data_IF_521195644347
#
_entry.id   IF_521195644347
#
_cell.length_a   1.000
_cell.length_b   1.000
_cell.length_c   1.000
_cell.angle_alpha   90.00
_cell.angle_beta   90.00
_cell.angle_gamma   90.00
#
_symmetry.space_group_name_H-M   'P 1'
#
loop_
_entity.id
_entity.type
_entity.pdbx_description
1 polymer ?
#
# COMPACT_ATOMS: atom_id res chain seq x y z
N UNK A 1 -5.84 -15.02 -2.61
CA UNK A 1 -5.88 -13.75 -3.45
C UNK A 1 -6.33 -14.30 -4.68
N UNK A 2 -7.77 -13.86 -5.28
CA UNK A 2 -7.84 -14.49 -6.66
C UNK A 2 -7.52 -13.78 -7.89
N UNK A 3 -7.07 -14.01 -8.65
CA UNK A 3 -6.19 -14.02 -9.76
C UNK A 3 -7.38 -13.42 -10.97
N UNK A 4 -6.96 -12.10 -11.38
CA UNK A 4 -7.63 -11.02 -11.94
C UNK A 4 -7.06 -11.28 -13.03
N UNK A 5 -7.73 -11.96 -14.70
CA UNK A 5 -7.34 -11.92 -15.76
C UNK A 5 -7.96 -11.02 -17.40
N UNK A 6 -8.89 -10.34 -16.67
CA UNK A 6 -10.07 -9.45 -17.43
C UNK A 6 -10.12 -8.41 -16.79
N UNK A 7 -10.04 -7.37 -17.66
CA UNK A 7 -11.08 -6.03 -17.80
C UNK A 7 -12.44 -6.43 -16.74
N UNK A 8 -13.11 -5.49 -16.34
CA UNK A 8 -13.97 -5.74 -15.43
C UNK A 8 -14.25 -6.58 -13.93
N UNK A 9 -13.24 -7.38 -13.92
CA UNK A 9 -13.20 -8.40 -12.83
C UNK A 9 -12.64 -7.19 -11.65
N UNK A 10 -12.96 -7.77 -10.60
CA UNK A 10 -12.81 -7.31 -9.21
C UNK A 10 -12.66 -8.69 -8.49
N UNK A 11 -11.30 -8.17 -7.54
CA UNK A 11 -11.12 -9.67 -6.23
C UNK A 11 -11.57 -8.51 -4.92
N UNK A 12 -12.55 -9.28 -4.57
CA UNK A 12 -13.72 -8.87 -3.43
C UNK A 12 -12.89 -9.80 -1.92
N UNK A 13 -12.23 -9.01 -1.58
CA UNK A 13 -11.00 -9.86 -0.26
C UNK A 13 -10.72 -11.17 -0.52
N UNK A 14 -10.55 -11.70 -1.74
CA UNK A 14 -10.30 -13.21 -2.35
C UNK A 14 -11.45 -13.74 -3.06
N UNK A 15 -12.25 -13.21 -3.25
CA UNK A 15 -13.79 -13.84 -4.30
C UNK A 15 -13.61 -13.38 -5.40
N UNK A 16 -13.36 -13.26 -6.33
CA UNK A 16 -13.82 -13.05 -7.87
C UNK A 16 -14.97 -12.72 -8.56
N UNK A 17 -14.72 -11.61 -8.80
CA UNK A 17 -16.16 -11.00 -9.42
C UNK A 17 -16.23 -10.41 -10.69
N UNK A 18 -17.08 -10.36 -11.66
CA UNK A 18 -17.42 -10.30 -13.18
C UNK A 18 -17.39 -10.99 -14.37
N UNK A 19 -16.42 -10.60 -15.31
CA UNK A 19 -16.55 -11.44 -16.30
C UNK A 19 -16.23 -12.96 -16.23
N UNK A 20 -16.55 -13.79 -16.56
CA UNK A 20 -16.42 -15.66 -16.38
C UNK A 20 -16.52 -16.07 -15.42
N UNK A 21 -16.97 -15.32 -14.45
CA UNK A 21 -17.32 -15.67 -13.11
C UNK A 21 -18.99 -16.07 -13.15
N UNK A 22 -19.33 -16.38 -11.89
CA UNK A 22 -20.83 -17.04 -11.79
C UNK A 22 -21.42 -15.74 -10.73
N UNK A 23 -20.98 -14.16 -11.17
CA UNK A 23 -20.72 -13.44 -9.88
C UNK A 23 -21.27 -11.95 -11.13
N UNK A 24 -22.16 -11.69 -11.80
CA UNK A 24 -21.88 -10.23 -12.99
C UNK A 24 -22.11 -9.43 -11.78
N UNK A 25 -21.36 -8.29 -12.32
CA UNK A 25 -21.37 -6.61 -11.24
C UNK A 25 -22.64 -6.11 -12.71
N UNK A 26 -23.41 -5.43 -11.47
CA UNK A 26 -24.19 -4.58 -12.01
C UNK A 26 -24.15 -3.27 -11.85
N UNK A 27 -23.72 -2.73 -10.82
CA UNK A 27 -22.90 -0.93 -10.49
C UNK A 27 -22.14 -0.81 -9.16
N UNK A 28 -21.49 -0.14 -8.99
CA UNK A 28 -20.11 -0.03 -8.22
C UNK A 28 -20.42 1.71 -7.75
N UNK A 29 -20.67 1.89 -6.33
CA UNK A 29 -20.69 3.13 -5.90
C UNK A 29 -19.74 3.35 -4.90
N UNK A 30 -19.20 4.37 -4.26
CA UNK A 30 -17.70 5.08 -3.21
C UNK A 30 -16.59 5.01 -4.57
N UNK A 31 -16.56 5.00 -5.54
CA UNK A 31 -15.23 5.33 -6.37
C UNK A 31 -15.22 7.02 -6.68
N UNK A 32 -15.93 7.69 -6.34
CA UNK A 32 -15.43 8.97 -6.23
C UNK A 32 -14.65 9.48 -5.19
N UNK A 33 -14.65 10.68 -4.41
CA UNK A 33 -14.50 11.27 -3.62
C UNK A 33 -15.12 11.04 -2.31
N UNK A 34 -13.87 10.54 -1.38
CA UNK A 34 -14.34 10.00 0.06
C UNK A 34 -15.16 11.27 0.64
N UNK A 35 -15.92 11.14 1.65
CA UNK A 35 -16.96 11.51 2.63
C UNK A 35 -15.28 12.56 3.52
N UNK A 36 -15.66 14.34 3.57
CA UNK A 36 -14.78 14.72 3.88
C UNK A 36 -15.35 14.77 5.25
N UNK A 37 -14.40 15.23 6.19
CA UNK A 37 -14.41 15.63 8.07
C UNK A 37 -14.11 16.92 8.02
N UNK A 38 -14.77 18.31 7.91
CA UNK A 38 -14.35 19.46 7.95
C UNK A 38 -14.40 19.88 8.82
N UNK A 39 -13.46 21.40 9.34
CA UNK A 39 -13.80 21.75 10.71
C UNK A 39 -13.10 22.99 10.42
N UNK A 40 -14.60 23.41 9.24
CA UNK A 40 -14.78 25.24 9.57
C UNK A 40 -15.32 25.68 10.27
N UNK A 41 -15.02 27.25 10.74
CA UNK A 41 -15.53 27.88 11.49
C UNK A 41 -16.02 29.06 11.11
N UNK A 42 -17.76 29.31 11.75
CA UNK A 42 -18.04 30.31 11.14
C UNK A 42 -18.24 31.65 11.39
N UNK A 43 -18.14 32.47 10.46
CA UNK A 43 -17.55 34.27 10.80
C UNK A 43 -18.06 34.58 12.10
N UNK A 44 -18.47 35.37 12.92
CA UNK A 44 -18.83 36.07 13.79
C UNK A 44 -19.61 36.78 13.81
N UNK A 45 -19.35 37.63 12.62
CA UNK A 45 -20.07 39.07 12.30
C UNK A 45 -20.62 39.29 10.56
N UNK A 46 -20.37 38.52 9.90
CA UNK A 46 -20.25 38.27 8.44
C UNK A 46 -20.75 36.51 8.18
N UNK A 47 -21.52 36.39 6.65
CA UNK A 47 -22.20 35.82 6.26
C UNK A 47 -21.12 34.94 5.78
N UNK A 48 -20.91 33.16 5.67
CA UNK A 48 -19.84 32.78 5.41
C UNK A 48 -18.97 31.64 6.71
N UNK A 49 -18.16 31.22 6.48
CA UNK A 49 -17.36 30.40 7.39
C UNK A 49 -15.70 30.33 7.08
N UNK A 50 -15.31 30.50 7.76
CA UNK A 50 -13.30 30.22 7.65
C UNK A 50 -12.76 28.86 7.37
N UNK A 51 -12.66 28.20 6.10
CA UNK A 51 -12.15 26.57 5.69
C UNK A 51 -11.33 26.55 6.65
N UNK A 52 -11.66 25.64 7.49
CA UNK A 52 -10.81 24.64 8.10
C UNK A 52 -9.77 23.93 7.81
N UNK A 53 -9.38 22.58 8.25
CA UNK A 53 -8.23 21.72 7.78
C UNK A 53 -9.11 20.25 7.49
N UNK A 54 -9.34 20.08 6.04
CA UNK A 54 -10.45 18.91 5.72
C UNK A 54 -8.98 17.81 5.67
N UNK A 55 -10.35 16.64 6.45
CA UNK A 55 -9.15 15.16 6.40
C UNK A 55 -10.59 14.21 5.72
N UNK A 56 -9.77 13.22 4.61
CA UNK A 56 -11.21 12.33 4.06
C UNK A 56 -11.51 11.65 5.07
N UNK A 57 -12.65 10.76 5.59
CA UNK A 57 -12.73 9.58 6.12
C UNK A 57 -12.61 8.44 5.45
N UNK A 58 -13.25 7.54 5.99
CA UNK A 58 -12.63 6.12 5.32
C UNK A 58 -13.63 6.28 4.28
N UNK A 59 -13.29 4.87 2.76
CA UNK A 59 -13.99 5.21 1.37
C UNK A 59 -15.01 4.11 1.87
N UNK A 60 -15.85 4.03 1.56
CA UNK A 60 -16.89 2.45 1.18
C UNK A 60 -17.18 2.52 -0.15
N UNK A 61 -16.82 1.45 -0.81
CA UNK A 61 -17.19 1.08 -1.95
C UNK A 61 -18.82 0.03 -1.80
N UNK A 62 -19.75 0.49 -2.58
CA UNK A 62 -20.85 -0.70 -2.70
C UNK A 62 -20.67 -1.23 -4.03
N UNK A 63 -20.75 -2.35 -4.16
CA UNK A 63 -20.63 -3.33 -5.24
C UNK A 63 -22.59 -3.87 -5.12
N UNK A 64 -23.23 -3.68 -6.08
CA UNK A 64 -24.37 -4.13 -6.55
C UNK A 64 -24.16 -5.60 -7.95
N UNK A 65 -24.04 -6.46 -7.24
CA UNK A 65 -23.86 -8.18 -7.87
C UNK A 65 -25.14 -8.40 -8.06
N UNK A 66 -25.26 -9.88 -8.96
CA UNK A 66 -26.03 -11.09 -8.90
C UNK A 66 -24.69 -12.58 -8.93
N UNK A 67 -25.78 -12.95 -8.11
CA UNK A 67 -25.12 -14.42 -8.65
C UNK A 67 -26.01 -15.09 -9.42
N UNK A 68 -25.10 -15.69 -10.40
CA UNK A 68 -25.84 -16.57 -11.59
C UNK A 68 -25.17 -17.75 -11.76
N UNK A 69 -25.86 -19.19 -11.26
CA UNK A 69 -25.90 -20.18 -11.97
C UNK A 69 -27.23 -21.24 -12.72
N UNK A 70 -27.64 -20.51 -13.39
CA UNK A 70 -28.82 -21.10 -14.11
C UNK A 70 -29.07 -22.70 -14.00
N UNK A 71 -30.51 -22.81 -13.41
CA UNK A 71 -30.60 -24.45 -12.74
C UNK A 71 -30.01 -24.84 -12.02
N UNK A 72 -28.54 -24.55 -10.99
CA UNK A 72 -28.37 -25.10 -10.40
C UNK A 72 -28.35 -24.08 -8.87
N UNK A 73 -29.00 -24.54 -7.62
CA UNK A 73 -29.37 -23.59 -6.94
C UNK A 73 -28.45 -23.99 -5.74
N UNK A 74 -27.54 -24.92 -5.57
CA UNK A 74 -26.94 -25.10 -5.06
C UNK A 74 -25.18 -24.78 -5.35
N UNK A 75 -24.69 -24.50 -6.86
CA UNK A 75 -23.76 -23.59 -6.73
C UNK A 75 -23.59 -22.11 -6.36
N UNK A 76 -25.21 -21.78 -6.58
CA UNK A 76 -25.36 -20.30 -6.14
C UNK A 76 -25.14 -19.89 -4.35
N UNK A 77 -25.56 -21.37 -4.22
CA UNK A 77 -25.69 -21.09 -2.46
C UNK A 77 -24.07 -21.35 -1.55
N UNK A 78 -23.62 -22.19 -2.85
CA UNK A 78 -21.69 -22.15 -2.63
C UNK A 78 -20.96 -20.92 -2.39
N UNK A 79 -21.46 -20.52 -3.81
CA UNK A 79 -20.85 -18.58 -4.04
C UNK A 79 -21.47 -17.81 -2.90
N UNK A 80 -21.97 -17.71 -2.68
CA UNK A 80 -23.18 -16.91 -1.57
C UNK A 80 -22.56 -17.39 -0.05
N UNK A 81 -22.11 -18.60 0.09
CA UNK A 81 -20.82 -19.22 1.48
C UNK A 81 -19.69 -18.79 1.22
N UNK A 82 -19.06 -18.62 -0.06
CA UNK A 82 -17.60 -18.52 -0.53
C UNK A 82 -17.76 -17.11 0.16
N UNK A 83 -18.50 -15.95 -0.09
CA UNK A 83 -18.34 -14.03 -0.26
C UNK A 83 -18.94 -14.05 1.62
N UNK A 84 -19.76 -15.00 1.81
CA UNK A 84 -19.65 -14.81 3.71
C UNK A 84 -18.45 -14.99 4.11
N UNK A 85 -17.92 -16.54 3.85
CA UNK A 85 -16.47 -17.05 4.35
C UNK A 85 -15.43 -15.82 4.60
N UNK A 86 -15.28 -15.07 3.47
CA UNK A 86 -14.52 -13.54 2.89
C UNK A 86 -14.72 -12.73 3.95
N UNK A 87 -16.29 -12.56 4.12
CA UNK A 87 -16.70 -11.80 4.79
C UNK A 87 -16.33 -11.85 6.82
N UNK A 88 -16.13 -12.92 7.09
CA UNK A 88 -16.27 -14.12 8.66
C UNK A 88 -14.98 -14.06 8.86
N UNK A 89 -13.81 -13.85 8.30
CA UNK A 89 -12.49 -14.75 8.57
C UNK A 89 -12.11 -13.85 9.22
N UNK A 90 -12.35 -14.66 10.90
CA UNK A 90 -11.91 -14.42 11.97
C UNK A 90 -10.28 -14.46 12.10
N UNK A 91 -9.50 -13.91 11.13
CA UNK A 91 -8.15 -13.53 11.04
C UNK A 91 -8.38 -12.01 10.29
N UNK A 92 -8.94 -11.71 9.33
CA UNK A 92 -9.35 -10.38 9.38
C UNK A 92 -10.18 -9.87 10.33
N UNK A 93 -10.90 -10.29 11.17
CA UNK A 93 -12.21 -10.14 11.35
C UNK A 93 -11.85 -9.60 13.37
N UNK A 94 -11.04 -10.37 13.36
CA UNK A 94 -10.46 -10.23 15.25
C UNK A 94 -9.51 -9.69 15.40
N UNK A 95 -8.48 -9.68 14.12
CA UNK A 95 -7.56 -9.07 14.47
C UNK A 95 -7.24 -7.84 14.55
N UNK A 96 -6.41 -7.23 15.58
CA UNK A 96 -6.28 -5.41 15.25
C UNK A 96 -5.76 -4.98 13.93
N UNK A 97 -6.29 -4.37 13.38
CA UNK A 97 -5.29 -3.91 12.24
C UNK A 97 -5.01 -4.58 11.00
N UNK A 98 -5.45 -5.99 10.97
CA UNK A 98 -5.61 -6.76 9.97
C UNK A 98 -6.28 -6.00 8.83
N UNK A 99 -5.87 -6.35 7.49
CA UNK A 99 -6.08 -5.24 6.17
C UNK A 99 -6.92 -6.67 5.18
N UNK A 100 -7.89 -6.42 4.40
CA UNK A 100 -8.26 -6.84 3.80
C UNK A 100 -7.93 -6.52 2.63
N UNK A 101 -7.83 -6.37 1.46
CA UNK A 101 -8.12 -6.01 -0.25
C UNK A 101 -8.93 -5.96 -0.84
N UNK A 102 -9.49 -4.92 -1.72
CA UNK A 102 -10.49 -4.70 -2.81
C UNK A 102 -9.37 -4.11 -3.84
N UNK A 103 -9.61 -5.40 -4.74
CA UNK A 103 -8.89 -5.02 -6.04
C UNK A 103 -9.25 -5.04 -7.26
N UNK A 104 -8.99 -4.39 -8.48
CA UNK A 104 -9.99 -3.72 -9.25
C UNK A 104 -9.22 -3.85 -10.60
N UNK A 105 -9.16 -4.19 -11.81
CA UNK A 105 -9.27 -3.54 -12.87
C UNK A 105 -10.10 -2.82 -13.65
N UNK A 106 -10.08 -1.82 -14.13
CA UNK A 106 -11.03 -1.31 -15.06
C UNK A 106 -10.91 -1.13 -16.22
N UNK A 107 -11.97 -1.15 -16.91
CA UNK A 107 -11.56 -0.97 -18.71
C UNK A 107 -10.62 0.03 -18.76
N UNK A 108 -9.95 -0.72 -20.09
CA UNK A 108 -8.50 0.42 -20.51
C UNK A 108 -7.79 0.72 -19.85
N UNK A 109 -7.86 0.30 -18.61
CA UNK A 109 -6.34 0.35 -17.69
C UNK A 109 -6.05 -1.01 -17.80
N UNK A 110 -4.06 -0.80 -17.89
CA UNK A 110 -3.47 -2.24 -17.77
C UNK A 110 -3.04 -2.55 -16.38
N UNK A 111 -3.52 -1.35 -15.30
CA UNK A 111 -1.93 -2.11 -14.09
C UNK A 111 -4.19 -1.96 -13.06
N UNK A 112 -3.63 -3.33 -12.17
CA UNK A 112 -4.89 -3.31 -11.19
C UNK A 112 -4.47 -2.20 -10.15
N UNK A 113 -5.70 -1.95 -9.39
CA UNK A 113 -5.27 -0.72 -8.28
C UNK A 113 -6.67 -1.91 -7.48
N UNK A 114 -5.90 -1.07 -6.58
CA UNK A 114 -6.23 -1.55 -4.50
C UNK A 114 -6.56 -0.65 -3.91
N UNK A 115 -7.47 -1.30 -3.02
CA UNK A 115 -8.04 -0.31 -1.46
C UNK A 115 -7.50 -1.53 -0.33
N UNK A 116 -7.41 -1.01 0.86
CA UNK A 116 -7.10 -2.20 2.03
C UNK A 116 -7.74 -1.16 2.70
N UNK A 117 -8.56 -2.38 3.38
CA UNK A 117 -10.20 -2.09 4.11
C UNK A 117 -10.68 -3.29 4.88
N UNK A 118 -11.96 -3.36 5.00
CA UNK A 118 -12.28 -4.71 5.39
C UNK A 118 -13.63 -5.05 4.81
N UNK A 119 -14.26 -6.25 4.55
CA UNK A 119 -15.57 -6.52 3.94
C UNK A 119 -16.49 -5.79 5.26
N UNK A 120 -17.55 -5.07 5.03
CA UNK A 120 -18.45 -4.66 5.83
C UNK A 120 -19.80 -5.38 5.88
N UNK A 121 -19.87 -5.83 4.82
CA UNK A 121 -21.63 -6.26 4.28
C UNK A 121 -21.50 -7.52 3.12
N UNK A 122 -22.03 -8.18 3.25
CA UNK A 122 -22.25 -9.30 1.87
C UNK A 122 -23.59 -9.35 2.27
N UNK A 123 -24.87 -9.05 1.68
CA UNK A 123 -26.23 -9.58 2.01
C UNK A 123 -26.50 -9.96 0.82
N UNK A 124 -27.36 -10.91 0.72
CA UNK A 124 -28.46 -11.43 -0.04
C UNK A 124 -29.92 -10.64 -0.20
N UNK A 125 -29.89 -9.84 -1.06
CA UNK A 125 -30.88 -8.34 -1.67
C UNK A 125 -32.88 -9.56 -1.49
N UNK A 126 -32.19 -11.07 -1.80
CA UNK A 126 -33.45 -11.98 -1.85
C UNK A 126 -33.04 -13.15 -2.08
N UNK A 127 -33.69 -14.22 -1.73
CA UNK A 127 -33.21 -15.83 -1.55
C UNK A 127 -34.57 -16.02 -2.64
N UNK A 128 -35.56 -14.99 -2.73
CA UNK A 128 -36.65 -15.72 -3.78
C UNK A 128 -36.76 -16.45 -4.97
N UNK A 129 -35.94 -15.76 -5.75
CA UNK A 129 -35.36 -16.63 -6.87
C UNK A 129 -34.02 -17.53 -7.18
N UNK A 130 -33.52 -17.95 -5.60
CA UNK A 130 -32.26 -18.65 -5.28
C UNK A 130 -32.81 -20.02 -6.05
N UNK A 131 -34.08 -20.36 -6.46
CA UNK A 131 -34.05 -21.92 -6.93
C UNK A 131 -34.35 -21.81 -8.71
N UNK A 132 -34.26 -20.81 -9.37
CA UNK A 132 -33.57 -20.28 -10.57
C UNK A 132 -31.88 -20.08 -10.53
N UNK A 133 -31.40 -20.38 -9.58
CA UNK A 133 -29.94 -20.07 -9.65
C UNK A 133 -29.46 -18.16 -9.77
N UNK A 134 -30.43 -17.61 -9.37
CA UNK A 134 -30.33 -15.77 -8.76
C UNK A 134 -30.68 -15.60 -7.55
N UNK A 135 -29.46 -15.11 -7.42
CA UNK A 135 -29.19 -14.21 -5.60
C UNK A 135 -28.60 -12.97 -6.57
N UNK A 136 -29.62 -11.90 -6.25
CA UNK A 136 -29.03 -10.72 -6.30
C UNK A 136 -28.17 -9.83 -4.71
N UNK A 137 -26.86 -9.33 -4.91
CA UNK A 137 -26.20 -9.78 -4.14
C UNK A 137 -26.41 -7.63 -3.62
N UNK A 138 -25.37 -7.44 -2.55
CA UNK A 138 -25.31 -6.06 -1.84
C UNK A 138 -23.95 -6.56 -1.36
N UNK A 139 -22.87 -5.81 -1.62
CA UNK A 139 -21.50 -6.35 -0.93
C UNK A 139 -21.11 -4.18 -0.93
N UNK A 140 -20.65 -4.54 0.34
CA UNK A 140 -20.20 -3.13 0.94
C UNK A 140 -18.58 -3.91 1.47
N UNK A 141 -17.41 -2.71 1.20
CA UNK A 141 -15.82 -3.06 1.35
C UNK A 141 -15.84 -1.24 1.95
N UNK A 142 -15.30 -1.30 3.16
CA UNK A 142 -14.57 -0.06 3.82
C UNK A 142 -13.14 0.09 4.00
N UNK A 143 -12.87 0.64 3.02
CA UNK A 143 -11.32 0.69 2.72
C UNK A 143 -10.93 1.86 3.70
N UNK A 144 -9.81 1.96 4.54
CA UNK A 144 -9.44 2.28 5.80
C UNK A 144 -8.47 3.46 5.35
N UNK A 145 -7.46 3.31 4.41
CA UNK A 145 -6.61 3.87 3.76
C UNK A 145 -8.10 4.33 2.61
N UNK A 146 -8.28 5.84 2.16
CA UNK A 146 -9.35 6.18 0.89
C UNK A 146 -8.38 6.33 -0.33
N UNK A 147 -7.29 6.34 -0.43
CA UNK A 147 -6.49 5.77 -1.73
C UNK A 147 -6.17 4.49 -2.28
N UNK A 148 -6.39 4.76 -3.37
CA UNK A 148 -5.85 3.80 -4.55
C UNK A 148 -4.74 3.74 -4.44
N UNK A 149 -3.89 2.14 -4.30
CA UNK A 149 -2.79 1.59 -4.57
C UNK A 149 -2.73 1.01 -5.80
N UNK A 150 -1.81 1.12 -6.27
CA UNK A 150 -1.05 0.44 -7.76
C UNK A 150 -0.34 -1.05 -7.46
N UNK A 151 -0.69 -1.87 -8.20
CA UNK A 151 -0.30 -3.16 -8.57
C UNK A 151 0.70 -3.29 -9.76
N UNK A 152 2.04 -4.12 -9.84
CA UNK A 152 2.61 -4.50 -9.05
C UNK A 152 2.85 -3.72 -7.62
N UNK A 153 3.46 -4.15 -6.48
CA UNK A 153 4.64 -3.35 -5.75
C UNK A 153 6.06 -3.22 -6.38
N UNK A 154 6.49 -2.10 -6.05
CA UNK A 154 7.72 -1.95 -7.12
C UNK A 154 8.45 -2.03 -5.67
N UNK A 155 10.09 -2.25 -6.31
CA UNK A 155 11.21 -2.21 -5.36
C UNK A 155 12.21 -1.80 -5.60
N UNK A 156 12.99 -1.06 -4.93
CA UNK A 156 14.90 -0.87 -4.93
C UNK A 156 15.33 -1.51 -3.79
N UNK A 157 16.43 -2.07 -3.88
CA UNK A 157 17.11 -2.49 -2.96
C UNK A 157 18.98 -1.74 -3.44
N UNK A 158 18.78 -1.44 -1.98
CA UNK A 158 20.18 -0.34 -1.94
C UNK A 158 21.33 -0.81 -0.74
N UNK A 159 22.71 -1.38 -1.61
CA UNK A 159 23.69 -1.44 -0.69
C UNK A 159 24.05 -0.03 0.03
N UNK A 160 24.87 -0.11 1.20
CA UNK A 160 24.88 0.87 1.88
C UNK A 160 25.97 1.66 1.69
N UNK A 161 25.55 3.01 1.41
CA UNK A 161 26.47 4.03 0.86
C UNK A 161 28.11 3.83 1.08
N UNK A 162 29.17 3.75 0.54
CA UNK A 162 30.32 3.59 1.12
C UNK A 162 30.85 5.33 1.29
N UNK A 163 30.53 5.73 2.67
CA UNK A 163 30.85 7.04 3.11
C UNK A 163 32.49 6.72 3.67
N UNK A 164 33.05 5.65 3.33
CA UNK A 164 34.88 5.80 3.16
C UNK A 164 35.16 5.14 1.42
N UNK A 165 35.54 6.69 0.45
CA UNK A 165 36.74 6.74 -0.16
C UNK A 165 37.68 5.48 0.18
N UNK A 166 37.14 4.54 -0.31
CA UNK A 166 38.73 2.88 -0.29
C UNK A 166 39.62 4.22 -1.58
N UNK A 167 40.35 4.84 -0.73
CA UNK A 167 41.59 5.59 -1.71
C UNK A 167 42.20 4.68 -2.39
N UNK A 168 42.81 4.43 -3.46
CA UNK A 168 43.51 3.59 -4.30
C UNK A 168 44.67 3.51 -3.46
N UNK A 169 44.68 2.02 -3.56
CA UNK A 169 46.29 1.67 -3.05
C UNK A 169 47.35 1.77 -3.82
N UNK A 170 48.30 2.10 -3.60
CA UNK A 170 49.08 2.70 -4.52
C UNK A 170 50.17 1.46 -4.47
N UNK A 171 50.78 1.25 -5.96
CA UNK A 171 51.28 2.38 -6.80
C UNK A 171 49.82 2.65 -7.62
N UNK A 172 48.93 3.76 -8.12
CA UNK A 172 48.01 3.85 -9.09
C UNK A 172 48.73 4.31 -10.45
N UNK A 173 49.06 3.38 -11.33
CA UNK A 173 49.43 3.50 -13.04
C UNK A 173 48.35 4.05 -13.39
N UNK A 174 48.60 5.59 -14.71
CA UNK A 174 47.91 6.25 -15.01
C UNK A 174 47.79 5.60 -16.67
N UNK A 175 46.89 6.24 -17.01
CA UNK A 175 45.54 6.65 -17.30
C UNK A 175 44.38 6.74 -16.24
N UNK A 176 44.43 7.09 -15.10
CA UNK A 176 43.20 7.05 -13.68
C UNK A 176 42.18 7.86 -14.68
N UNK A 177 41.40 7.42 -15.28
CA UNK A 177 39.88 7.60 -15.22
C UNK A 177 39.09 7.24 -14.35
N UNK A 178 38.25 8.31 -13.86
CA UNK A 178 36.82 7.96 -12.87
C UNK A 178 36.06 8.08 -14.30
N UNK A 179 35.09 6.77 -14.33
CA UNK A 179 34.37 7.05 -15.90
C UNK A 179 32.86 7.50 -15.55
N UNK A 180 32.67 8.50 -16.63
CA UNK A 180 31.45 8.70 -16.34
C UNK A 180 30.26 8.07 -15.76
N UNK A 181 29.80 8.73 -14.92
CA UNK A 181 29.07 8.21 -14.02
C UNK A 181 27.37 8.45 -14.56
N UNK A 182 26.56 7.55 -15.17
CA UNK A 182 25.62 7.66 -16.04
C UNK A 182 24.77 7.74 -14.45
N UNK A 183 24.08 8.66 -14.44
CA UNK A 183 22.65 9.33 -13.50
C UNK A 183 21.74 8.42 -13.48
N UNK A 184 21.62 7.48 -14.48
CA UNK A 184 20.75 6.94 -14.75
C UNK A 184 20.70 5.42 -14.03
N UNK A 185 21.84 5.08 -13.87
CA UNK A 185 22.51 3.84 -13.63
C UNK A 185 22.69 3.73 -12.18
N UNK A 186 22.06 5.08 -11.37
CA UNK A 186 22.54 5.51 -10.22
C UNK A 186 21.14 4.88 -9.69
N UNK A 187 21.73 3.99 -8.80
CA UNK A 187 20.64 2.74 -7.96
C UNK A 187 20.03 3.98 -6.47
N UNK A 188 18.78 4.23 -6.09
CA UNK A 188 17.85 4.88 -5.36
C UNK A 188 16.45 5.14 -5.86
N UNK A 189 16.80 5.21 -6.84
CA UNK A 189 14.99 6.08 -7.66
C UNK A 189 14.42 5.03 -7.07
N UNK A 190 13.55 5.65 -6.71
CA UNK A 190 12.14 5.35 -6.60
C UNK A 190 10.95 6.01 -7.37
N UNK A 191 10.13 5.45 -8.54
CA UNK A 191 9.03 6.16 -9.22
C UNK A 191 7.81 5.88 -8.73
N UNK A 192 7.02 7.17 -8.16
CA UNK A 192 5.91 7.09 -8.17
C UNK A 192 5.02 8.01 -8.97
N UNK A 193 4.40 6.56 -9.83
CA UNK A 193 3.57 7.15 -10.92
C UNK A 193 2.29 7.53 -11.20
N UNK A 194 1.81 7.55 -9.47
CA UNK A 194 0.48 8.52 -9.14
C UNK A 194 0.50 9.78 -8.50
N UNK A 195 -0.68 10.58 -8.50
CA UNK A 195 -1.01 11.26 -8.40
C UNK A 195 -0.56 11.98 -6.63
N UNK A 196 -0.72 10.86 -5.97
CA UNK A 196 -1.01 10.98 -4.41
C UNK A 196 0.74 11.00 -3.82
N UNK A 197 0.88 11.27 -2.77
CA UNK A 197 2.40 10.61 -2.12
C UNK A 197 2.06 9.51 -1.53
N UNK A 198 3.03 8.17 -1.94
CA UNK A 198 3.06 7.01 -1.61
C UNK A 198 3.82 6.85 -0.24
N UNK A 199 3.33 5.87 -0.18
CA UNK A 199 4.01 5.17 1.39
C UNK A 199 4.56 4.31 1.40
N UNK A 200 5.96 4.39 1.51
CA UNK A 200 6.91 2.96 1.38
C UNK A 200 7.27 2.22 2.68
N UNK A 201 7.59 1.08 2.56
CA UNK A 201 7.77 0.05 3.15
C UNK A 201 9.52 -0.09 3.24
N UNK A 202 9.97 -0.10 4.30
CA UNK A 202 11.73 -0.35 4.11
C UNK A 202 11.86 -1.41 5.21
N UNK A 203 12.76 -2.45 4.62
CA UNK A 203 13.22 -3.54 5.29
C UNK A 203 15.09 -3.64 5.02
N UNK A 204 15.63 -3.63 6.26
CA UNK A 204 17.24 -3.84 6.49
C UNK A 204 17.53 -4.66 6.79
N UNK A 205 18.11 -5.29 6.28
CA UNK A 205 18.86 -7.05 6.70
C UNK A 205 20.23 -6.31 7.10
N UNK A 206 20.77 -6.50 8.36
CA UNK A 206 21.97 -6.51 8.45
C UNK A 206 23.34 -7.21 8.15
N UNK A 207 24.45 -6.74 8.53
CA UNK A 207 24.97 -6.07 9.64
C UNK A 207 25.09 -4.87 9.57
N UNK A 208 24.76 -3.75 10.65
CA UNK A 208 24.43 -2.17 10.86
C UNK A 208 24.18 -1.72 12.06
N UNK A 209 24.94 -1.11 11.76
CA UNK A 209 25.23 0.24 13.17
C UNK A 209 24.88 1.55 13.07
N UNK A 210 23.83 2.07 13.77
CA UNK A 210 22.69 3.15 13.61
C UNK A 210 22.61 3.88 12.32
N UNK A 211 21.56 3.20 11.31
CA UNK A 211 21.17 3.27 10.42
C UNK A 211 19.98 4.36 9.92
N UNK A 212 20.71 5.35 8.76
CA UNK A 212 19.89 6.75 8.60
C UNK A 212 19.36 6.74 7.44
N UNK A 213 18.08 6.48 7.53
CA UNK A 213 17.68 6.71 5.98
C UNK A 213 16.76 7.76 5.73
N UNK A 214 16.77 8.76 4.27
CA UNK A 214 16.61 9.52 3.93
C UNK A 214 16.02 9.83 2.38
N UNK A 215 14.91 10.66 2.00
CA UNK A 215 14.58 11.26 0.63
C UNK A 215 14.60 12.42 0.32
N UNK A 216 15.52 12.36 -1.05
CA UNK A 216 16.52 13.63 -1.22
C UNK A 216 15.35 15.28 -1.47
N UNK A 217 14.55 14.25 -2.05
CA UNK A 217 13.28 15.62 -2.43
C UNK A 217 12.22 16.70 -1.51
N UNK A 218 12.50 15.66 0.17
CA UNK A 218 11.04 15.76 0.66
C UNK A 218 11.86 16.28 2.03
N UNK A 219 13.21 15.96 2.12
CA UNK A 219 14.32 15.75 3.12
C UNK A 219 14.34 15.43 4.50
N UNK A 220 13.00 14.66 4.51
CA UNK A 220 12.62 13.56 5.22
C UNK A 220 13.12 12.49 5.90
N UNK A 221 14.00 12.42 7.05
CA UNK A 221 14.59 11.28 7.53
C UNK A 221 13.78 10.67 8.87
N UNK A 222 14.56 9.08 8.36
CA UNK A 222 14.14 7.80 9.34
C UNK A 222 15.62 7.83 10.14
N UNK A 223 15.77 7.80 11.20
CA UNK A 223 17.35 7.74 12.05
C UNK A 223 16.97 7.09 13.23
N UNK A 224 17.78 6.12 13.14
CA UNK A 224 17.46 4.56 14.17
C UNK A 224 18.47 4.21 15.07
N UNK A 225 18.67 4.34 16.36
CA UNK A 225 19.61 4.08 17.48
C UNK A 225 19.58 2.86 18.11
N UNK A 226 19.99 2.21 16.81
CA UNK A 226 20.48 0.55 16.84
C UNK A 226 21.39 -0.25 16.20
N UNK A 227 21.44 -1.34 16.64
CA UNK A 227 22.48 -2.11 16.34
C UNK A 227 21.53 -3.19 15.46
N UNK A 228 21.79 -3.67 14.50
CA UNK A 228 21.32 -4.94 13.40
C UNK A 228 22.87 -6.16 13.72
N UNK A 229 22.65 -7.23 13.82
CA UNK A 229 23.68 -8.48 13.89
C UNK A 229 23.39 -8.96 12.23
N UNK A 230 24.04 -9.85 11.54
CA UNK A 230 24.15 -10.49 10.39
C UNK A 230 22.41 -11.18 10.57
N UNK A 231 21.91 -11.53 10.97
CA UNK A 231 20.91 -11.98 10.91
C UNK A 231 19.85 -11.36 11.08
N UNK A 232 19.88 -9.94 11.67
CA UNK A 232 18.92 -9.31 11.82
C UNK A 232 18.09 -8.45 11.10
N UNK A 233 16.74 -8.60 10.67
CA UNK A 233 15.76 -7.85 10.04
C UNK A 233 15.24 -6.95 10.63
N UNK A 234 15.63 -5.26 9.80
CA UNK A 234 14.57 -4.40 10.49
C UNK A 234 13.59 -3.82 9.82
N UNK A 235 12.49 -3.99 9.64
CA UNK A 235 11.18 -4.05 9.11
C UNK A 235 10.05 -2.27 9.55
N UNK A 236 10.04 -1.43 8.74
CA UNK A 236 9.35 -0.45 9.09
C UNK A 236 8.42 -0.05 8.00
N UNK A 237 7.02 0.15 8.35
CA UNK A 237 6.02 1.03 7.65
C UNK A 237 5.70 2.23 8.22
N UNK A 238 5.47 2.74 7.25
CA UNK A 238 5.14 4.43 6.88
C UNK A 238 3.43 4.41 6.81
N UNK A 239 2.44 3.39 6.38
CA UNK A 239 1.00 3.65 5.97
C UNK A 239 0.37 4.33 7.10
N UNK A 240 -0.39 5.00 6.51
CA UNK A 240 -1.57 5.17 7.89
C UNK A 240 -2.34 4.51 8.01
N UNK A 241 -2.26 3.77 9.71
CA UNK A 241 -2.86 3.01 10.82
C UNK A 241 -2.39 2.20 10.83
N UNK A 242 -1.01 1.34 10.45
CA UNK A 242 -0.12 0.29 10.68
C UNK A 242 1.42 0.94 10.36
N UNK A 243 1.67 1.77 11.24
CA UNK A 243 2.60 2.61 11.69
C UNK A 243 3.13 1.68 12.57
N UNK A 244 4.29 1.27 12.02
CA UNK A 244 5.39 -0.04 13.12
C UNK A 244 6.66 0.17 12.76
N UNK A 245 7.65 -0.18 13.87
CA UNK A 245 9.18 -0.54 13.79
C UNK A 245 9.00 -2.09 13.86
N UNK A 246 9.25 -3.12 13.50
CA UNK A 246 9.81 -4.51 14.30
C UNK A 246 11.00 -4.90 13.73
N UNK A 247 12.00 -5.19 14.58
CA UNK A 247 13.32 -6.21 14.95
C UNK A 247 12.88 -7.18 15.08
N UNK A 248 13.42 -8.50 14.16
CA UNK A 248 12.54 -9.95 13.99
C UNK A 248 11.41 -9.91 14.81
N UNK A 249 10.26 -9.34 14.38
CA UNK A 249 9.01 -9.82 14.39
C UNK A 249 8.89 -9.06 15.91
N UNK A 250 10.32 -8.43 17.01
CA UNK A 250 9.34 -7.70 17.95
C UNK A 250 9.63 -6.24 17.93
N UNK A 251 8.71 -5.49 18.35
CA UNK A 251 9.14 -3.78 18.09
C UNK A 251 10.10 -2.94 18.67
N UNK A 252 10.59 -2.49 17.88
CA UNK A 252 11.85 -1.77 18.17
C UNK A 252 11.52 0.06 17.84
N UNK A 253 10.22 0.23 17.57
CA UNK A 253 9.84 1.39 17.26
C UNK A 253 10.68 3.05 18.60
N UNK A 254 10.89 2.27 19.73
CA UNK A 254 11.87 3.12 20.39
C UNK A 254 13.61 3.80 19.65
N UNK A 255 13.64 2.78 19.33
CA UNK A 255 15.34 2.94 18.40
C UNK A 255 14.92 4.58 17.37
N UNK A 256 13.71 4.78 16.99
CA UNK A 256 13.63 5.79 16.28
C UNK A 256 13.38 7.15 16.52
N UNK A 257 14.76 7.85 16.61
CA UNK A 257 14.87 9.35 16.62
C UNK A 257 13.55 10.41 17.08
N UNK A 258 13.89 11.39 17.66
CA UNK A 258 12.66 12.14 18.21
C UNK A 258 12.10 13.13 16.69
N UNK A 259 13.40 13.34 16.16
CA UNK A 259 12.94 13.89 14.54
C UNK A 259 12.11 13.11 13.42
N UNK A 260 12.44 11.98 14.11
CA UNK A 260 11.73 11.00 12.39
C UNK A 260 10.68 11.03 12.91
N UNK A 261 10.04 11.00 11.47
CA UNK A 261 8.56 11.20 11.16
C UNK A 261 8.13 10.01 10.51
N UNK A 262 7.27 9.28 10.70
CA UNK A 262 7.09 7.64 9.78
C UNK A 262 5.60 8.21 9.09
N UNK A 263 4.88 9.40 9.49
CA UNK A 263 3.53 10.17 8.97
C UNK A 263 4.18 10.98 8.05
N UNK A 264 5.50 11.51 7.94
CA UNK A 264 5.79 12.37 6.42
C UNK A 264 6.73 11.96 5.72
N UNK A 265 7.26 10.46 6.36
CA UNK A 265 8.09 9.94 5.28
C UNK A 265 7.26 9.17 3.58
N UNK A 266 6.95 10.47 3.43
CA UNK A 266 5.97 9.85 1.86
C UNK A 266 7.59 10.25 0.55
N UNK A 267 6.88 9.15 -1.06
CA UNK A 267 7.32 8.98 -1.83
C UNK A 267 6.90 10.29 -2.29
N UNK A 268 7.13 11.68 -3.04
CA UNK A 268 5.88 12.59 -3.63
C UNK A 268 5.74 11.41 -4.91
N UNK A 269 5.14 12.24 -5.39
CA UNK A 269 4.48 11.79 -6.95
C UNK A 269 5.74 11.96 -7.97
N UNK A 270 6.18 11.49 -8.97
CA UNK A 270 7.03 11.11 -9.64
C UNK A 270 8.67 10.73 -9.01
N UNK A 271 9.77 10.68 -9.81
CA UNK A 271 11.17 10.46 -9.34
C UNK A 271 11.42 10.96 -8.07
N UNK A 272 11.98 9.70 -6.88
CA UNK A 272 12.22 10.57 -5.74
C UNK A 272 13.57 9.45 -5.45
N UNK A 273 15.01 9.94 -5.03
CA UNK A 273 16.14 9.39 -4.65
C UNK A 273 15.89 8.82 -3.13
N UNK A 274 15.84 7.91 -2.78
CA UNK A 274 16.28 7.09 -1.45
C UNK A 274 17.80 7.23 -1.49
N UNK A 275 18.39 7.49 0.01
CA UNK A 275 19.58 6.95 0.23
C UNK A 275 19.38 6.96 1.55
N UNK A 276 20.63 6.46 2.07
CA UNK A 276 20.86 5.76 3.31
C UNK A 276 22.33 5.52 3.85
N UNK A 277 22.51 5.43 5.07
CA UNK A 277 24.29 5.07 5.59
C UNK A 277 23.84 4.47 6.79
N UNK A 278 24.88 4.12 7.61
CA UNK A 278 25.05 3.70 8.55
C UNK A 278 26.47 2.93 8.78
N UNK A 279 26.77 2.28 10.06
CA UNK A 279 28.23 1.32 9.87
C UNK A 279 27.96 0.43 9.68
N UNK A 280 28.81 -0.15 8.67
CA UNK A 280 29.28 -1.90 8.22
C UNK A 280 30.46 -1.71 8.07
N UNK A 281 31.19 -3.06 8.22
CA UNK A 281 32.49 -3.16 7.44
C UNK A 281 31.95 -4.85 6.95
N UNK A 282 31.11 -4.75 6.30
CA UNK A 282 31.02 -6.43 5.54
C UNK A 282 30.44 -6.41 4.25
N UNK A 283 29.88 -5.12 4.21
CA UNK A 283 29.34 -5.07 2.60
C UNK A 283 27.96 -5.31 2.16
N UNK A 284 27.60 -6.40 3.43
CA UNK A 284 26.80 -7.64 3.21
C UNK A 284 24.63 -6.76 3.55
N UNK A 285 24.90 -5.65 4.22
CA UNK A 285 23.78 -5.23 4.63
C UNK A 285 22.77 -4.51 3.64
N UNK A 286 21.97 -4.77 3.24
CA UNK A 286 20.77 -3.90 2.17
C UNK A 286 19.25 -3.30 3.29
N UNK A 287 19.40 -2.04 2.23
CA UNK A 287 17.91 -1.35 2.39
C UNK A 287 17.19 -1.85 1.45
N UNK A 288 15.98 -2.38 1.72
CA UNK A 288 14.64 -2.89 0.51
C UNK A 288 13.56 -1.53 0.71
N UNK A 289 13.85 -1.09 0.00
CA UNK A 289 12.34 0.05 -0.35
C UNK A 289 11.55 -0.65 -1.40
N UNK A 290 9.97 -1.07 -0.99
CA UNK A 290 8.88 -1.24 -1.60
C UNK A 290 8.02 -0.52 -1.42
N UNK A 291 7.18 -0.10 -2.39
CA UNK A 291 6.57 0.92 -2.49
C UNK A 291 4.95 0.78 -3.69
N UNK A 292 3.57 1.07 -3.00
CA UNK A 292 2.91 1.51 -4.51
C UNK A 292 2.47 2.40 -5.17
N UNK A 293 2.21 2.80 -6.40
CA UNK A 293 2.13 3.78 -6.52
C UNK A 293 0.64 4.50 -5.83
N UNK A 294 0.13 5.54 -5.46
CA UNK A 294 -0.90 6.41 -4.93
C UNK A 294 -1.48 7.35 -5.47
N UNK A 295 -2.45 6.78 -5.89
CA UNK A 295 -3.79 7.73 -6.82
C UNK A 295 -5.14 8.07 -5.64
N UNK A 296 -5.47 9.60 -6.20
CA UNK A 296 -6.73 9.95 -6.27
C UNK A 296 -7.91 9.18 -6.50
N UNK A 297 -8.51 8.65 -7.49
CA UNK A 297 -9.25 7.61 -8.67
C UNK A 297 -8.53 6.56 -8.86
N UNK A 298 -9.45 5.85 -9.22
CA UNK A 298 -9.18 4.57 -9.94
C UNK A 298 -8.88 4.76 -11.48
#
# INVERSE_FOLDING_TARGET
MATITREWQIDFAGVLLGPETPCPIGDITGLGTPEVRAQDVELPTDDGAFPGVDYYSARTVTIEAGIRTPGDPQAAAEVLAALHQAASDPAARKTAGALQTLRVLWPGREDVKRLYGRVRRVEAVSMAQSVFGWIPLTLEFTATDPRWHGEPEQQVTLPLASSGGTGFKAPVVAPITTGVADPTDRKGWATNNGDLPAWPALTIKGPVVSPRIWITETGQVLDLALTLGENDTLQIDTRPGTRWILRNGGNASSALSAASRLDLFQLPPGTSEVRWIGADYTNSTRLTVSWRDAYTAL
#
